data_IF_850405257466
#
_entry.id   IF_850405257466
#
_cell.length_a   1.000
_cell.length_b   1.000
_cell.length_c   1.000
_cell.angle_alpha   90.00
_cell.angle_beta   90.00
_cell.angle_gamma   90.00
#
_symmetry.space_group_name_H-M   'P 1'
#
loop_
_entity.id
_entity.type
_entity.pdbx_description
1 polymer ?
#
# COMPACT_ATOMS: atom_id res chain seq x y z
N UNK A 1 -2.30 7.78 18.55
CA UNK A 1 -3.11 8.73 17.57
C UNK A 1 -4.38 9.05 18.69
N UNK A 2 -4.65 10.16 18.63
CA UNK A 2 -6.04 10.41 19.54
C UNK A 2 -6.43 11.35 18.76
N UNK A 3 -5.82 12.01 17.89
CA UNK A 3 -6.85 13.13 17.60
C UNK A 3 -6.19 13.72 15.96
N UNK A 4 -6.52 12.81 14.78
CA UNK A 4 -5.99 12.73 13.08
C UNK A 4 -6.26 14.30 12.87
N UNK A 5 -7.30 14.72 13.22
CA UNK A 5 -7.85 16.58 12.83
C UNK A 5 -7.48 17.44 12.80
N UNK A 6 -6.50 17.36 14.06
CA UNK A 6 -5.40 18.41 14.67
C UNK A 6 -4.12 18.26 13.48
N UNK A 7 -3.86 17.26 12.51
CA UNK A 7 -2.73 16.81 11.88
C UNK A 7 -2.84 16.19 9.93
N UNK A 8 -4.16 15.96 10.38
CA UNK A 8 -4.53 15.75 8.82
C UNK A 8 -5.49 16.47 8.03
N UNK A 9 -5.69 17.55 7.21
CA UNK A 9 -6.49 18.22 6.51
C UNK A 9 -7.45 17.10 5.33
N UNK A 10 -8.35 17.37 6.13
CA UNK A 10 -9.90 17.06 5.33
C UNK A 10 -9.81 16.92 3.90
N UNK A 11 -10.09 15.71 3.07
CA UNK A 11 -10.21 15.54 1.58
C UNK A 11 -10.96 14.43 1.58
N UNK A 12 -12.60 15.96 1.47
CA UNK A 12 -13.94 15.37 1.34
C UNK A 12 -14.15 14.24 0.21
N UNK A 13 -13.33 14.65 -0.99
CA UNK A 13 -13.26 14.33 -2.38
C UNK A 13 -12.51 12.76 -2.23
N UNK A 14 -11.85 12.54 -1.80
CA UNK A 14 -10.55 11.32 -1.86
C UNK A 14 -11.43 10.34 -1.47
N UNK A 15 -12.48 10.20 -0.50
CA UNK A 15 -13.30 8.65 -0.95
C UNK A 15 -14.32 8.49 -1.93
N UNK A 16 -14.67 9.22 -2.74
CA UNK A 16 -15.43 9.36 -3.88
C UNK A 16 -14.57 9.18 -4.94
N UNK A 17 -13.24 10.11 -5.10
CA UNK A 17 -12.09 9.68 -6.32
C UNK A 17 -11.62 7.94 -6.12
N UNK A 18 -12.00 7.45 -5.21
CA UNK A 18 -11.08 6.04 -5.09
C UNK A 18 -12.19 4.96 -5.39
N UNK A 19 -13.19 4.90 -4.62
CA UNK A 19 -14.62 4.21 -5.77
C UNK A 19 -14.40 5.16 -6.44
N UNK A 20 -14.75 6.07 -7.46
CA UNK A 20 -15.13 5.97 -8.88
C UNK A 20 -13.68 4.88 -9.39
N UNK A 21 -12.42 5.39 -9.05
CA UNK A 21 -11.70 4.43 -9.50
C UNK A 21 -11.57 3.06 -9.39
N UNK A 22 -12.15 2.42 -8.11
CA UNK A 22 -12.19 0.83 -8.21
C UNK A 22 -13.51 0.59 -9.15
N UNK A 23 -15.08 1.36 -9.63
CA UNK A 23 -15.87 1.54 -10.12
C UNK A 23 -15.19 1.29 -11.77
N UNK A 24 -14.44 1.71 -11.68
CA UNK A 24 -13.77 1.82 -13.37
C UNK A 24 -12.90 0.95 -13.55
N UNK A 25 -12.35 -0.01 -12.71
CA UNK A 25 -12.24 -1.70 -12.36
C UNK A 25 -10.50 -0.86 -12.76
N UNK A 26 -10.00 0.27 -12.03
CA UNK A 26 -9.20 -0.03 -11.99
C UNK A 26 -8.51 -0.67 -10.37
N UNK A 27 -7.26 -1.14 -10.16
CA UNK A 27 -6.70 -1.63 -9.15
C UNK A 27 -5.60 -0.96 -8.12
N UNK A 28 -5.98 -0.76 -7.09
CA UNK A 28 -5.33 0.37 -5.82
C UNK A 28 -4.34 -0.59 -5.12
N UNK A 29 -3.38 0.20 -4.88
CA UNK A 29 -2.69 -0.11 -3.51
C UNK A 29 -1.99 0.85 -3.12
N UNK A 30 -1.77 0.42 -1.93
CA UNK A 30 -1.16 1.48 -0.98
C UNK A 30 0.33 0.95 -0.41
N UNK A 31 1.70 1.84 -0.36
CA UNK A 31 3.15 1.30 0.14
C UNK A 31 3.48 2.36 1.14
N UNK A 32 3.27 1.90 2.40
CA UNK A 32 3.75 3.05 3.46
C UNK A 32 4.83 2.58 4.34
N UNK A 33 5.70 3.33 4.65
CA UNK A 33 6.93 3.00 5.96
C UNK A 33 6.62 3.12 7.63
N UNK A 34 5.02 3.58 7.38
CA UNK A 34 4.23 3.47 8.65
C UNK A 34 3.49 2.30 9.32
N UNK A 35 3.38 1.85 10.37
CA UNK A 35 2.49 0.54 10.53
C UNK A 35 1.16 0.52 10.44
N UNK A 36 0.74 -0.80 9.94
CA UNK A 36 -0.93 -0.75 9.68
C UNK A 36 -2.17 0.11 10.52
N UNK A 37 -1.27 0.06 11.51
CA UNK A 37 -2.06 0.78 12.52
C UNK A 37 -2.47 2.39 11.96
N UNK A 38 -1.18 2.53 11.87
CA UNK A 38 -1.29 4.30 11.86
C UNK A 38 -1.70 4.19 10.12
N UNK A 39 -1.68 3.51 9.53
CA UNK A 39 -2.06 3.80 7.95
C UNK A 39 -3.51 3.64 8.16
N UNK A 40 -4.37 2.25 8.81
CA UNK A 40 -5.81 2.15 9.27
C UNK A 40 -6.32 3.14 9.83
N UNK A 41 -5.62 3.76 10.93
CA UNK A 41 -6.42 5.26 11.28
C UNK A 41 -6.89 6.61 10.79
N UNK A 42 -5.48 6.53 9.66
CA UNK A 42 -5.57 7.92 8.49
C UNK A 42 -6.44 7.51 7.63
N UNK A 43 -6.78 6.08 6.64
CA UNK A 43 -7.40 6.24 6.03
C UNK A 43 -8.71 5.56 6.53
N UNK A 44 -9.25 5.34 8.28
CA UNK A 44 -10.97 5.43 8.78
C UNK A 44 -10.98 7.19 8.71
N UNK A 45 -10.39 8.00 8.82
CA UNK A 45 -10.45 9.01 9.00
C UNK A 45 -10.45 9.69 7.43
N UNK A 46 -9.90 9.67 6.55
CA UNK A 46 -9.94 10.12 5.35
C UNK A 46 -11.11 9.83 3.75
N UNK A 47 -11.19 8.80 4.25
CA UNK A 47 -12.15 7.32 3.20
C UNK A 47 -13.46 6.96 3.89
N UNK A 48 -12.97 6.29 5.49
CA UNK A 48 -14.26 5.13 6.03
C UNK A 48 -13.70 4.20 6.20
N UNK A 49 -14.43 3.18 7.29
CA UNK A 49 -14.28 2.62 7.67
C UNK A 49 -13.98 1.11 7.10
N UNK A 50 -14.54 1.02 6.16
CA UNK A 50 -14.30 -0.04 5.01
C UNK A 50 -13.36 0.25 3.59
N UNK A 51 -12.19 1.29 4.14
CA UNK A 51 -11.03 1.42 3.61
C UNK A 51 -10.57 0.57 2.42
N UNK A 52 -10.24 -0.73 3.21
CA UNK A 52 -9.52 -1.60 3.21
C UNK A 52 -9.92 -2.44 1.73
N UNK A 53 -11.26 -2.19 1.51
CA UNK A 53 -11.83 -3.16 0.37
C UNK A 53 -11.21 -3.00 -0.79
N UNK A 54 -11.01 -1.46 -1.16
CA UNK A 54 -10.94 -0.23 -2.04
C UNK A 54 -8.92 -0.77 -2.72
N UNK A 55 -8.34 -1.31 -1.49
CA UNK A 55 -7.11 -2.11 -1.89
C UNK A 55 -6.59 -2.94 -2.19
N UNK A 56 -6.28 -3.57 -3.35
CA UNK A 56 -5.73 -4.78 -3.85
C UNK A 56 -4.78 -5.45 -3.19
N UNK A 57 -4.06 -4.42 -2.98
CA UNK A 57 -2.17 -4.30 -2.08
C UNK A 57 -2.23 -3.60 -0.85
N UNK A 58 -1.80 -3.63 -0.10
CA UNK A 58 -2.08 -2.94 1.36
C UNK A 58 -0.23 -3.52 1.95
N UNK A 59 0.53 -2.44 1.91
CA UNK A 59 1.81 -3.04 2.12
C UNK A 59 2.30 -1.62 3.39
N UNK A 60 1.97 -2.05 4.85
CA UNK A 60 2.95 -1.42 5.77
C UNK A 60 4.41 -1.62 5.71
N UNK A 61 5.10 -0.76 6.37
CA UNK A 61 6.28 -0.76 6.74
C UNK A 61 7.69 -1.04 6.01
N UNK A 62 7.07 -0.66 4.39
CA UNK A 62 7.80 -1.23 3.09
C UNK A 62 9.34 -0.83 3.31
N UNK A 63 9.92 0.19 4.52
CA UNK A 63 11.44 0.22 4.01
C UNK A 63 11.42 1.11 3.30
N UNK A 64 10.93 1.64 2.41
CA UNK A 64 11.46 2.60 1.20
C UNK A 64 12.66 3.67 1.69
N UNK A 65 13.14 3.94 0.92
CA UNK A 65 13.24 3.80 -0.56
C UNK A 65 13.88 1.90 -1.15
N UNK A 66 14.15 1.32 0.05
CA UNK A 66 14.58 0.11 -0.20
C UNK A 66 13.91 -1.37 -1.04
N UNK A 67 12.19 -0.84 -0.87
CA UNK A 67 11.50 -1.29 -1.21
C UNK A 67 11.76 -1.50 -2.90
N UNK A 68 11.99 -0.36 -3.75
CA UNK A 68 12.43 0.26 -4.74
C UNK A 68 13.23 -0.28 -5.32
N UNK A 69 14.65 -0.50 -4.97
CA UNK A 69 15.64 -0.67 -5.05
C UNK A 69 16.45 -2.33 -4.95
N UNK A 70 15.38 -2.56 -3.95
CA UNK A 70 16.39 -4.04 -3.76
C UNK A 70 15.81 -5.17 -3.65
N UNK A 71 16.06 -6.57 -4.63
CA UNK A 71 15.10 -7.48 -4.72
C UNK A 71 14.56 -7.91 -3.84
N UNK A 72 14.99 -8.55 -2.79
CA UNK A 72 15.46 -8.77 -1.45
C UNK A 72 14.03 -8.97 -0.44
N UNK A 73 13.60 -10.23 -0.65
CA UNK A 73 12.38 -10.36 0.57
C UNK A 73 11.18 -11.14 0.45
N UNK A 74 10.40 -11.69 1.18
CA UNK A 74 9.21 -11.81 0.65
C UNK A 74 8.05 -11.16 1.32
N UNK A 75 7.11 -11.16 0.87
CA UNK A 75 5.52 -10.77 1.84
C UNK A 75 4.96 -11.56 2.67
N UNK A 76 4.85 -10.88 4.11
CA UNK A 76 3.78 -11.70 4.84
C UNK A 76 3.07 -11.44 5.10
N UNK A 77 1.86 -11.92 5.45
CA UNK A 77 0.77 -11.19 6.05
C UNK A 77 0.04 -10.87 7.60
N UNK A 78 0.17 -9.80 7.65
CA UNK A 78 -0.40 -9.45 8.63
C UNK A 78 -1.37 -8.69 9.29
N UNK A 79 -2.23 -8.83 10.55
CA UNK A 79 -3.12 -7.68 10.89
C UNK A 79 -3.05 -6.68 10.98
N UNK A 80 -3.50 -5.95 11.51
CA UNK A 80 -4.00 -4.42 12.14
C UNK A 80 -2.80 -4.03 13.07
N UNK A 81 -2.31 -4.94 13.85
CA UNK A 81 -1.61 -4.95 14.74
C UNK A 81 -0.10 -4.98 14.59
N UNK A 82 0.10 -5.56 13.36
CA UNK A 82 1.49 -5.63 12.66
C UNK A 82 1.61 -7.26 13.22
N UNK A 83 1.01 -8.06 13.44
CA UNK A 83 1.18 -9.61 14.27
C UNK A 83 1.05 -10.34 12.79
N UNK A 84 1.83 -11.42 12.59
CA UNK A 84 2.23 -12.19 11.34
C UNK A 84 0.71 -12.91 11.51
N UNK A 85 -0.24 -13.31 10.29
CA UNK A 85 -0.70 -14.19 10.34
C UNK A 85 -0.38 -16.01 9.86
N UNK A 86 0.69 -15.41 9.12
CA UNK A 86 1.62 -16.46 8.73
C UNK A 86 2.56 -16.43 8.66
N UNK A 87 2.94 -17.76 8.52
CA UNK A 87 5.18 -18.08 8.69
C UNK A 87 5.38 -18.14 7.43
N UNK A 88 4.12 -18.71 6.79
CA UNK A 88 4.51 -18.74 5.08
C UNK A 88 4.70 -17.46 4.37
N UNK A 89 5.40 -17.12 3.20
CA UNK A 89 5.75 -16.54 2.17
C UNK A 89 4.35 -16.21 1.13
N UNK A 90 3.76 -15.15 1.24
CA UNK A 90 2.89 -14.75 0.35
C UNK A 90 3.15 -15.12 -1.23
N UNK A 91 1.66 -16.22 -1.53
CA UNK A 91 2.22 -16.42 -3.06
C UNK A 91 0.72 -15.37 -4.15
N UNK A 92 -0.18 -15.23 -2.91
CA UNK A 92 -1.25 -13.92 -3.88
C UNK A 92 -1.48 -13.20 -3.15
N UNK A 93 -1.45 -11.84 -3.46
CA UNK A 93 -2.06 -11.15 -2.71
C UNK A 93 -3.93 -11.25 -2.96
N UNK A 94 -4.40 -10.76 -1.71
CA UNK A 94 -6.01 -10.50 -1.74
C UNK A 94 -6.27 -9.31 -0.96
N UNK A 95 -7.38 -9.07 -1.61
CA UNK A 95 -7.99 -7.46 -1.54
C UNK A 95 -8.44 -7.20 -0.24
N UNK A 96 -7.94 -6.19 0.39
CA UNK A 96 -8.35 -5.91 2.24
C UNK A 96 -7.21 -6.39 2.96
N UNK A 97 -6.17 -7.04 2.34
CA UNK A 97 -5.40 -7.65 3.35
C UNK A 97 -4.05 -6.89 3.58
N UNK A 98 -3.43 -7.15 4.62
CA UNK A 98 -2.01 -6.40 4.96
C UNK A 98 -0.80 -7.15 4.91
N UNK A 99 0.45 -6.57 4.28
CA UNK A 99 1.20 -7.00 4.24
C UNK A 99 2.61 -6.44 4.74
N UNK A 100 3.71 -7.21 4.90
CA UNK A 100 4.61 -6.56 5.34
C UNK A 100 5.93 -7.25 4.64
N UNK A 101 6.95 -6.49 4.56
CA UNK A 101 8.50 -7.23 3.68
C UNK A 101 8.27 -7.27 2.18
N UNK A 102 9.11 -8.09 1.34
CA UNK A 102 9.02 -7.84 0.14
C UNK A 102 9.30 -6.73 -0.55
N UNK A 103 9.55 -6.51 -1.66
CA UNK A 103 9.79 -5.60 -3.23
C UNK A 103 8.98 -5.67 -3.89
N UNK A 104 9.15 -4.35 -4.62
CA UNK A 104 8.18 -4.36 -5.75
C UNK A 104 8.38 -5.19 -7.04
N UNK A 105 9.55 -5.13 -7.13
CA UNK A 105 9.54 -6.48 -8.31
C UNK A 105 8.90 -7.68 -7.82
N UNK A 106 8.73 -8.51 -6.58
CA UNK A 106 7.67 -9.31 -5.67
C UNK A 106 6.61 -9.18 -5.97
N UNK A 107 5.74 -7.74 -5.79
CA UNK A 107 4.98 -7.43 -5.59
C UNK A 107 4.46 -7.64 -7.48
N UNK A 108 5.21 -6.97 -8.11
CA UNK A 108 4.87 -7.05 -9.69
C UNK A 108 4.73 -8.24 -9.79
N UNK A 109 5.30 -9.50 -9.89
CA UNK A 109 5.23 -10.85 -10.15
C UNK A 109 4.15 -11.34 -9.49
N UNK A 110 3.85 -11.11 -8.09
CA UNK A 110 3.32 -11.85 -7.33
C UNK A 110 1.63 -11.59 -7.80
N UNK A 111 1.32 -9.84 -8.60
CA UNK A 111 -0.10 -9.20 -9.21
C UNK A 111 -0.17 -9.64 -10.36
N UNK A 112 1.01 -9.78 -11.34
CA UNK A 112 0.76 -9.84 -12.59
C UNK A 112 0.92 -8.66 -13.36
N UNK A 113 1.01 -7.15 -12.89
CA UNK A 113 0.74 -5.94 -13.31
C UNK A 113 1.76 -5.86 -14.01
N UNK A 114 1.80 -5.41 -15.53
CA UNK A 114 2.81 -4.75 -16.38
C UNK A 114 3.81 -3.13 -15.51
N UNK A 115 3.94 -3.01 -15.26
CA UNK A 115 5.16 -1.84 -14.69
C UNK A 115 4.76 -0.74 -15.45
N UNK A 116 4.67 -0.77 -17.30
CA UNK A 116 4.21 0.57 -17.95
C UNK A 116 2.66 0.97 -17.28
N UNK A 117 1.73 0.34 -16.79
CA UNK A 117 0.44 0.52 -16.07
C UNK A 117 0.43 0.96 -14.99
N UNK A 118 1.72 1.24 -14.03
CA UNK A 118 1.39 1.56 -13.09
C UNK A 118 1.57 3.16 -12.79
N UNK A 119 0.73 3.59 -11.97
CA UNK A 119 0.72 5.11 -11.84
C UNK A 119 1.09 4.99 -10.53
N UNK A 120 1.69 5.44 -9.84
CA UNK A 120 2.50 6.03 -8.36
C UNK A 120 2.39 7.31 -8.24
N UNK A 121 1.53 7.71 -6.94
CA UNK A 121 1.86 9.40 -6.37
C UNK A 121 2.46 8.91 -5.19
N UNK A 122 3.63 9.71 -4.84
CA UNK A 122 4.33 9.87 -3.61
C UNK A 122 5.35 11.25 -3.65
N UNK A 123 5.37 11.30 -2.64
CA UNK A 123 6.00 12.93 -2.17
C UNK A 123 7.90 12.60 -2.29
N UNK A 124 7.88 11.18 -2.50
CA UNK A 124 9.79 11.19 -2.49
C UNK A 124 9.73 10.24 -3.91
N UNK A 125 9.40 11.05 -5.32
CA UNK A 125 10.01 10.84 -6.67
C UNK A 125 11.08 10.05 -7.31
N UNK A 126 12.22 11.15 -6.74
CA UNK A 126 13.78 10.83 -6.68
C UNK A 126 13.75 9.16 -6.02
N UNK A 127 13.64 9.07 -4.64
CA UNK A 127 13.77 7.54 -4.21
C UNK A 127 12.69 6.50 -4.52
N UNK A 128 11.77 6.65 -5.19
CA UNK A 128 10.59 5.95 -5.91
C UNK A 128 11.01 5.27 -7.30
N UNK A 129 11.72 6.24 -8.09
CA UNK A 129 11.73 6.15 -9.59
C UNK A 129 13.12 6.33 -10.08
N UNK A 130 14.03 6.98 -9.45
CA UNK A 130 15.24 7.21 -10.60
C UNK A 130 16.48 6.30 -10.20
N UNK A 131 16.38 4.76 -10.47
CA UNK A 131 17.25 4.13 -11.21
C UNK A 131 16.47 2.68 -11.52
N UNK A 132 16.67 3.08 -13.24
CA UNK A 132 15.79 1.79 -14.12
C UNK A 132 15.45 1.71 -15.60
N UNK A 133 16.28 3.20 -15.87
CA UNK A 133 16.26 3.45 -17.48
C UNK A 133 17.92 3.33 -17.92
N UNK A 134 18.79 2.41 -17.58
CA UNK A 134 19.98 2.09 -18.52
C UNK A 134 20.15 0.44 -18.68
#
# INVERSE_FOLDING_TARGET
>A
MSDPERYIAKAPQLSTFLHRLVENNKKLFVISNSSAAYIDKGLKFLVGNDWQELFDVIISRANKPSFFKSPLGQFRRTDISGTFKDWEAVQTFKRGQIYEGGCLEEMIKLTGWSSASILYFGDHVYADLASGLT
#
